data_IF_444695537334
#
_entry.id   IF_444695537334
#
_cell.length_a   1.000
_cell.length_b   1.000
_cell.length_c   1.000
_cell.angle_alpha   90.00
_cell.angle_beta   90.00
_cell.angle_gamma   90.00
#
_symmetry.space_group_name_H-M   'P 1'
#
loop_
_entity.id
_entity.type
_entity.pdbx_description
1 polymer ?
#
# COMPACT_ATOMS: atom_id res chain seq x y z
N UNK A 1 -14.27 18.77 -0.34
CA UNK A 1 -14.28 20.04 -1.53
C UNK A 1 -12.56 19.73 -1.68
N UNK A 2 -11.98 19.03 -2.30
CA UNK A 2 -10.21 19.15 -2.79
C UNK A 2 -10.31 20.24 -4.21
N UNK A 3 -9.29 21.33 -3.80
CA UNK A 3 -9.15 22.08 -4.44
C UNK A 3 -8.09 21.74 -5.38
N UNK A 4 -7.98 21.69 -6.39
CA UNK A 4 -7.26 21.49 -7.40
C UNK A 4 -5.89 22.20 -7.70
N UNK A 5 -4.87 21.99 -7.07
CA UNK A 5 -3.31 23.17 -7.45
C UNK A 5 -3.18 22.84 -8.50
N UNK A 6 -3.33 23.87 -9.41
CA UNK A 6 -2.47 23.86 -10.99
C UNK A 6 -1.12 23.30 -10.69
N UNK A 7 -0.35 24.00 -10.15
CA UNK A 7 0.78 24.19 -9.36
C UNK A 7 1.58 22.90 -9.41
N UNK A 8 0.37 21.72 -8.44
CA UNK A 8 1.26 20.38 -7.67
C UNK A 8 0.45 19.41 -9.45
N UNK A 9 1.56 19.00 -9.73
CA UNK A 9 1.16 17.77 -10.81
C UNK A 9 1.07 16.82 -10.28
N UNK A 10 -0.05 16.53 -10.70
CA UNK A 10 -0.31 14.90 -10.46
C UNK A 10 0.07 13.77 -11.06
N UNK A 11 1.14 13.14 -10.77
CA UNK A 11 1.48 11.82 -11.62
C UNK A 11 0.61 10.67 -11.36
N UNK A 12 0.05 10.04 -12.54
CA UNK A 12 -0.18 8.72 -12.58
C UNK A 12 0.50 7.30 -12.89
N UNK A 13 0.71 6.53 -12.28
CA UNK A 13 1.58 5.49 -12.55
C UNK A 13 0.55 4.30 -13.29
N UNK A 14 0.93 3.55 -14.09
CA UNK A 14 0.21 2.70 -14.62
C UNK A 14 0.95 1.40 -14.57
N UNK A 15 0.45 0.85 -14.32
CA UNK A 15 0.93 -0.66 -13.80
C UNK A 15 -0.92 -1.68 -14.38
N UNK A 16 -0.17 -3.05 -14.53
CA UNK A 16 -1.35 -4.01 -14.77
C UNK A 16 -0.98 -5.66 -13.99
N UNK A 17 -0.08 -5.04 -12.75
CA UNK A 17 0.18 -6.19 -11.52
C UNK A 17 0.32 -5.27 -9.90
N UNK A 18 -0.71 -5.86 -9.31
CA UNK A 18 -0.74 -4.75 -7.79
C UNK A 18 0.29 -4.99 -7.08
N UNK A 19 0.42 -6.79 -7.24
CA UNK A 19 1.37 -7.08 -6.14
C UNK A 19 2.94 -6.77 -7.19
N UNK A 20 3.24 -7.09 -7.92
CA UNK A 20 4.67 -6.83 -8.52
C UNK A 20 4.75 -4.93 -8.42
N UNK A 21 3.88 -3.91 -8.30
CA UNK A 21 3.69 -2.78 -8.57
C UNK A 21 3.77 -2.52 -7.02
N UNK A 22 2.95 -2.74 -5.39
CA UNK A 22 3.16 -2.74 -4.32
C UNK A 22 4.69 -3.23 -3.77
N UNK A 23 5.30 -4.24 -4.11
CA UNK A 23 6.83 -4.65 -3.65
C UNK A 23 7.35 -3.25 -4.57
N UNK A 24 7.17 -2.70 -5.59
CA UNK A 24 8.22 -1.72 -6.69
C UNK A 24 8.30 -0.68 -5.40
N UNK A 25 6.91 -0.16 -5.12
CA UNK A 25 6.48 1.19 -4.32
C UNK A 25 7.00 0.81 -2.84
N UNK A 26 7.43 0.00 -2.36
CA UNK A 26 7.93 -0.96 -0.72
C UNK A 26 9.37 -0.67 -1.00
N UNK A 27 10.07 -1.21 -2.34
CA UNK A 27 11.48 -0.34 -2.34
C UNK A 27 11.72 0.50 -3.15
N UNK A 28 11.17 1.33 -3.48
CA UNK A 28 11.52 3.00 -3.72
C UNK A 28 11.05 3.85 -2.69
N UNK A 29 9.91 3.40 -1.96
CA UNK A 29 10.00 4.20 -0.58
C UNK A 29 11.22 4.42 0.33
N UNK A 30 11.27 3.15 0.31
CA UNK A 30 12.30 2.37 1.45
C UNK A 30 13.92 3.28 1.05
N UNK A 31 14.67 3.24 -0.64
CA UNK A 31 15.91 3.53 -1.29
C UNK A 31 15.41 5.47 -1.02
N UNK A 32 14.16 6.31 -1.13
CA UNK A 32 14.06 7.39 -1.20
C UNK A 32 14.00 8.26 0.50
N UNK A 33 13.68 7.17 1.02
CA UNK A 33 13.51 7.23 2.68
C UNK A 33 15.41 7.29 2.73
N UNK A 34 16.27 6.29 2.76
CA UNK A 34 17.38 6.17 3.03
C UNK A 34 18.24 7.12 2.87
N UNK A 35 18.07 7.89 1.26
CA UNK A 35 19.08 9.06 0.91
C UNK A 35 18.22 10.15 1.43
N UNK A 36 17.15 10.25 2.36
CA UNK A 36 16.70 11.85 3.32
C UNK A 36 15.78 12.29 2.65
N UNK A 37 14.98 11.81 1.62
CA UNK A 37 14.23 12.49 1.14
C UNK A 37 12.53 12.36 2.00
N UNK A 38 12.32 13.41 2.33
CA UNK A 38 10.62 13.72 3.26
C UNK A 38 9.56 13.11 2.44
N UNK A 39 9.12 11.77 2.72
CA UNK A 39 7.98 11.39 2.70
C UNK A 39 6.78 11.54 2.74
N UNK A 40 5.44 11.07 2.20
CA UNK A 40 4.13 11.68 2.84
C UNK A 40 2.99 10.65 2.46
N UNK A 41 2.03 10.40 2.95
CA UNK A 41 1.65 8.96 2.33
C UNK A 41 1.56 7.73 2.80
N UNK A 42 0.81 6.82 1.95
CA UNK A 42 0.64 5.53 2.49
C UNK A 42 1.12 4.51 1.78
N UNK A 43 1.64 3.34 2.05
CA UNK A 43 1.96 2.58 1.21
C UNK A 43 1.58 1.29 1.44
N UNK A 44 1.05 0.18 0.98
CA UNK A 44 0.36 -1.14 1.74
C UNK A 44 0.96 -1.99 1.23
N UNK A 45 1.11 -3.04 2.42
CA UNK A 45 2.20 -3.77 2.94
C UNK A 45 0.83 -5.32 2.90
N UNK A 46 1.13 -6.13 1.79
CA UNK A 46 0.04 -7.90 1.47
C UNK A 46 1.17 -8.23 2.43
N UNK A 47 0.73 -9.24 3.24
CA UNK A 47 1.23 -10.16 4.15
C UNK A 47 0.48 -11.65 3.92
N UNK A 48 1.33 -12.30 2.51
CA UNK A 48 0.85 -13.90 2.51
C UNK A 48 0.79 -14.60 3.42
N UNK A 49 -0.19 -15.45 4.15
CA UNK A 49 -0.43 -16.36 4.70
C UNK A 49 -0.43 -17.62 4.62
N UNK A 50 0.03 -18.41 4.06
CA UNK A 50 0.21 -19.83 3.72
C UNK A 50 -1.04 -20.55 4.28
N UNK A 51 -1.31 -20.41 5.29
CA UNK A 51 -2.20 -21.79 5.78
C UNK A 51 -4.37 -20.63 5.89
N UNK A 52 -4.35 -19.90 5.04
CA UNK A 52 -5.40 -19.24 4.80
C UNK A 52 -5.75 -18.38 3.61
N UNK A 53 -6.60 -18.54 3.30
CA UNK A 53 -7.25 -18.18 1.51
C UNK A 53 -6.69 -16.39 1.77
N UNK A 54 -6.27 -15.77 2.76
CA UNK A 54 -6.62 -14.32 3.17
C UNK A 54 -5.64 -13.40 3.61
N UNK A 55 -4.94 -12.53 2.92
CA UNK A 55 -3.65 -12.23 3.23
C UNK A 55 -4.08 -10.81 4.22
N UNK A 56 -3.09 -10.68 5.58
CA UNK A 56 -3.24 -9.29 6.39
C UNK A 56 -3.13 -8.20 5.40
N UNK A 57 -3.04 -7.34 5.00
CA UNK A 57 -2.51 -6.16 4.97
C UNK A 57 -2.73 -4.76 5.53
N UNK A 58 -1.46 -4.23 5.85
CA UNK A 58 -1.02 -3.26 6.65
C UNK A 58 -0.76 -1.93 5.20
N UNK A 59 -0.87 -0.67 6.26
CA UNK A 59 -0.60 0.55 5.65
C UNK A 59 0.49 1.18 6.26
N UNK A 60 1.82 1.74 5.63
CA UNK A 60 2.63 2.37 6.34
C UNK A 60 2.71 3.81 5.81
N UNK A 61 3.25 4.17 7.33
CA UNK A 61 2.65 5.87 6.92
C UNK A 61 4.32 6.13 6.72
N UNK A 62 4.46 6.58 5.73
CA UNK A 62 5.97 7.23 5.27
C UNK A 62 6.48 8.23 5.72
N UNK A 63 5.96 8.83 6.39
CA UNK A 63 5.99 10.29 7.41
C UNK A 63 6.40 9.72 8.94
N UNK A 64 5.89 8.65 9.45
CA UNK A 64 6.10 8.17 10.85
C UNK A 64 6.56 6.92 10.70
N UNK A 65 6.75 6.21 9.45
CA UNK A 65 6.90 4.46 9.88
C UNK A 65 5.60 4.02 10.40
N UNK A 66 4.96 4.80 11.06
CA UNK A 66 3.28 3.43 11.51
C UNK A 66 3.04 2.21 10.85
N UNK A 67 2.58 1.31 11.19
CA UNK A 67 1.96 0.56 10.24
C UNK A 67 0.59 0.62 11.44
N UNK A 68 -0.51 0.76 10.04
CA UNK A 68 -1.69 0.33 10.27
C UNK A 68 -2.48 -0.84 9.92
N UNK A 69 -3.14 -2.07 10.54
CA UNK A 69 -3.87 -2.59 9.56
C UNK A 69 -5.50 -2.41 9.20
N UNK A 70 -5.93 -2.65 7.97
CA UNK A 70 -6.41 -2.53 7.46
C UNK A 70 -7.46 -3.82 7.11
N UNK A 71 -7.13 -5.37 7.04
CA UNK A 71 -7.66 -6.41 7.02
C UNK A 71 -8.38 -7.09 8.47
N UNK A 72 -9.33 -7.16 8.20
CA UNK A 72 -10.06 -8.01 9.45
C UNK A 72 -9.91 -9.49 9.08
N UNK A 73 -9.61 -10.56 10.24
CA UNK A 73 -9.88 -11.77 9.67
C UNK A 73 -11.37 -12.00 10.60
N UNK A 74 -12.29 -12.35 9.65
CA UNK A 74 -13.48 -12.77 9.78
C UNK A 74 -13.93 -14.30 9.80
N UNK A 75 -12.95 -14.88 9.92
CA UNK A 75 -12.88 -16.56 10.19
C UNK A 75 -13.19 -16.78 8.52
N UNK A 76 -13.32 -18.50 8.22
CA UNK A 76 -12.86 -19.29 7.31
C UNK A 76 -13.64 -19.19 6.27
N UNK A 77 -14.94 -18.70 5.95
CA UNK A 77 -15.71 -18.15 5.05
C UNK A 77 -15.86 -16.94 4.46
N UNK A 78 -15.43 -16.23 5.23
CA UNK A 78 -14.67 -14.70 4.32
C UNK A 78 -14.12 -14.79 3.11
N UNK A 79 -14.73 -13.78 1.83
CA UNK A 79 -14.47 -13.91 0.59
C UNK A 79 -13.51 -12.97 0.10
N UNK A 80 -13.63 -11.87 1.01
CA UNK A 80 -13.17 -10.48 0.66
C UNK A 80 -12.07 -10.02 1.24
N UNK A 81 -10.80 -9.55 0.94
CA UNK A 81 -9.39 -9.06 1.07
C UNK A 81 -8.83 -8.68 0.24
N UNK A 82 -8.85 -8.84 -1.43
CA UNK A 82 -8.84 -8.35 -2.28
C UNK A 82 -9.95 -8.25 -2.87
N UNK A 83 -9.32 -7.02 -3.95
CA UNK A 83 -10.81 -6.85 -5.05
C UNK A 83 -10.48 -7.83 -5.83
N UNK A 84 -12.20 -8.80 -5.78
CA UNK A 84 -12.06 -9.54 -7.45
C UNK A 84 -11.81 -8.81 -8.37
N UNK A 85 -11.59 -9.30 -9.44
CA UNK A 85 -11.04 -8.67 -10.74
C UNK A 85 -12.18 -9.46 -11.43
#
# INVERSE_FOLDING_TARGET
MQSLRPDCPITAIVYSNGVEFEALLQEMTTIMAERGVRLAGLVQLSEKKPDRVKCDMHLRDLASGKLHGISDDRGPHSRGCVLNT
#
